data_IF_321365861094
#
_entry.id   IF_321365861094
#
_cell.length_a   1.000
_cell.length_b   1.000
_cell.length_c   1.000
_cell.angle_alpha   90.00
_cell.angle_beta   90.00
_cell.angle_gamma   90.00
#
_symmetry.space_group_name_H-M   'P 1'
#
loop_
_entity.id
_entity.type
_entity.pdbx_description
1 polymer ?
#
# COMPACT_ATOMS: atom_id res chain seq x y z
N UNK A 1 32.72 46.44 -22.55
CA UNK A 1 33.32 45.56 -21.11
C UNK A 1 34.62 44.19 -21.75
N UNK A 2 35.31 44.66 -21.09
CA UNK A 2 36.70 43.67 -21.57
C UNK A 2 36.30 42.06 -20.31
N UNK A 3 36.03 41.51 -21.86
CA UNK A 3 36.02 39.72 -21.98
C UNK A 3 37.22 39.27 -22.08
N UNK A 4 38.00 39.45 -21.01
CA UNK A 4 39.69 39.00 -20.93
C UNK A 4 40.35 38.34 -19.65
N UNK A 5 41.00 37.17 -19.33
CA UNK A 5 41.73 36.38 -18.46
C UNK A 5 42.73 37.21 -18.48
N UNK A 6 42.68 38.80 -17.63
CA UNK A 6 43.53 39.64 -17.02
C UNK A 6 43.71 39.77 -15.98
N UNK A 7 45.17 39.83 -15.12
CA UNK A 7 45.29 40.15 -14.07
C UNK A 7 44.60 41.03 -13.50
N UNK A 8 44.30 41.26 -11.94
CA UNK A 8 43.19 42.28 -11.54
C UNK A 8 41.62 42.09 -11.78
N UNK A 9 40.91 40.57 -11.73
CA UNK A 9 39.84 40.74 -12.07
C UNK A 9 39.38 41.06 -10.40
N UNK A 10 37.51 41.66 -10.31
CA UNK A 10 37.36 42.10 -9.26
C UNK A 10 36.40 40.61 -8.78
N UNK A 11 36.10 40.53 -7.26
CA UNK A 11 35.74 39.61 -6.69
C UNK A 11 34.52 40.35 -5.70
N UNK A 12 33.36 39.12 -5.51
CA UNK A 12 32.84 39.79 -4.14
C UNK A 12 33.11 39.39 -3.18
N UNK A 13 32.37 39.27 -2.18
CA UNK A 13 32.88 38.57 -0.77
C UNK A 13 32.18 36.94 -0.77
N UNK A 14 31.55 36.51 -1.81
CA UNK A 14 31.45 35.11 -1.81
C UNK A 14 32.58 34.23 -2.88
N UNK A 15 33.65 35.38 -3.42
CA UNK A 15 34.33 34.80 -4.42
C UNK A 15 33.71 34.44 -6.06
N UNK A 16 32.86 35.29 -6.27
CA UNK A 16 32.04 35.32 -7.18
C UNK A 16 32.54 36.57 -8.16
N UNK A 17 33.18 36.53 -9.68
CA UNK A 17 33.63 37.33 -10.49
C UNK A 17 32.14 38.87 -10.58
N UNK A 18 33.19 40.20 -10.75
CA UNK A 18 31.75 41.22 -10.44
C UNK A 18 32.41 41.97 -12.35
N UNK A 19 31.47 42.52 -12.80
CA UNK A 19 32.22 43.56 -13.89
C UNK A 19 32.19 45.04 -13.31
N UNK A 20 32.93 45.62 -13.58
CA UNK A 20 33.47 46.87 -12.86
C UNK A 20 33.27 47.83 -14.48
N UNK A 21 32.93 49.27 -13.82
CA UNK A 21 32.43 50.43 -14.81
C UNK A 21 33.59 51.57 -15.26
N UNK A 22 34.13 50.82 -16.03
CA UNK A 22 35.70 51.88 -16.66
C UNK A 22 34.53 53.24 -16.96
N UNK A 23 33.67 53.20 -17.62
CA UNK A 23 33.27 54.70 -18.04
C UNK A 23 32.66 55.98 -16.99
N UNK A 24 32.22 55.06 -15.77
CA UNK A 24 32.34 56.01 -14.52
C UNK A 24 33.63 56.44 -14.16
N UNK A 25 34.93 55.93 -14.23
CA UNK A 25 36.28 56.66 -14.35
C UNK A 25 36.54 57.45 -15.31
N UNK A 26 35.93 57.66 -16.11
CA UNK A 26 36.37 58.24 -17.31
C UNK A 26 35.03 59.40 -17.73
N UNK A 27 34.22 59.51 -16.71
CA UNK A 27 33.06 60.11 -16.89
C UNK A 27 32.51 60.67 -18.23
N UNK A 28 31.90 59.53 -18.57
CA UNK A 28 31.44 59.73 -20.40
C UNK A 28 29.70 59.55 -20.42
N UNK A 29 28.96 60.31 -20.92
CA UNK A 29 27.76 60.43 -20.78
C UNK A 29 26.87 59.60 -21.07
N UNK A 30 25.83 58.62 -20.62
CA UNK A 30 24.51 58.03 -22.11
C UNK A 30 24.36 56.67 -21.86
N UNK A 31 25.53 55.81 -21.58
CA UNK A 31 25.27 54.52 -21.20
C UNK A 31 25.95 53.97 -20.16
N UNK A 32 24.64 53.53 -19.30
CA UNK A 32 25.03 52.76 -17.68
C UNK A 32 23.79 51.89 -17.95
N UNK A 33 23.84 50.81 -18.36
CA UNK A 33 23.00 49.21 -17.26
C UNK A 33 24.31 49.52 -16.23
N UNK A 34 23.95 50.07 -15.10
CA UNK A 34 24.52 50.34 -14.09
C UNK A 34 25.40 48.68 -13.51
N UNK A 35 26.78 48.85 -13.19
CA UNK A 35 27.30 47.25 -12.88
C UNK A 35 26.35 46.61 -11.86
N UNK A 36 25.52 47.64 -11.05
CA UNK A 36 24.71 46.58 -9.78
C UNK A 36 23.80 46.04 -10.71
N UNK A 37 23.07 45.92 -12.00
CA UNK A 37 21.76 45.67 -12.80
C UNK A 37 22.33 44.14 -13.30
N UNK A 38 23.91 44.51 -13.70
CA UNK A 38 24.27 43.17 -14.75
C UNK A 38 24.72 41.96 -13.50
N UNK A 39 25.20 42.63 -12.81
CA UNK A 39 25.83 41.64 -11.67
C UNK A 39 24.98 41.02 -10.56
N UNK A 40 23.41 41.65 -10.57
CA UNK A 40 22.53 40.61 -10.28
C UNK A 40 22.32 39.73 -11.12
N UNK A 41 21.92 39.36 -12.47
CA UNK A 41 21.87 38.65 -13.57
C UNK A 41 22.98 37.28 -13.20
N UNK A 42 24.12 38.16 -13.63
CA UNK A 42 25.04 36.95 -13.58
C UNK A 42 25.19 36.46 -12.21
N UNK A 43 24.73 36.81 -10.97
CA UNK A 43 25.24 36.43 -9.62
C UNK A 43 23.79 34.84 -9.74
N UNK A 44 22.46 35.41 -9.91
CA UNK A 44 21.53 34.06 -10.26
C UNK A 44 21.84 33.40 -11.30
N UNK A 45 22.26 33.51 -12.46
CA UNK A 45 23.01 31.93 -13.43
C UNK A 45 24.09 31.62 -12.93
N UNK A 46 25.14 32.14 -12.31
CA UNK A 46 26.04 31.53 -11.27
C UNK A 46 25.25 30.25 -10.55
N UNK A 47 24.59 30.87 -10.02
CA UNK A 47 23.33 30.42 -8.62
C UNK A 47 23.39 28.82 -9.06
N UNK A 48 22.58 29.08 -10.43
CA UNK A 48 21.78 28.12 -11.47
C UNK A 48 22.93 26.96 -11.16
N UNK A 49 24.18 27.54 -12.16
CA UNK A 49 25.17 26.24 -12.56
C UNK A 49 25.91 26.00 -11.01
N UNK A 50 25.81 26.46 -9.81
CA UNK A 50 26.43 25.76 -8.79
C UNK A 50 25.17 24.78 -8.46
N UNK A 51 24.13 24.84 -8.44
CA UNK A 51 23.14 24.30 -8.12
C UNK A 51 23.25 23.37 -9.00
N UNK A 52 23.20 23.40 -10.58
CA UNK A 52 23.78 22.10 -11.56
C UNK A 52 24.91 21.21 -11.01
N UNK A 53 26.24 21.61 -9.98
CA UNK A 53 26.78 21.11 -9.70
C UNK A 53 27.92 21.18 -11.07
N UNK A 54 27.70 22.34 -11.39
CA UNK A 54 28.86 22.50 -12.41
C UNK A 54 30.41 23.45 -11.87
N UNK A 55 30.88 23.56 -12.57
CA UNK A 55 32.33 24.95 -12.36
C UNK A 55 32.06 25.89 -13.45
N UNK A 56 32.19 27.26 -12.90
CA UNK A 56 31.62 27.89 -13.87
C UNK A 56 32.77 28.22 -14.85
N UNK A 57 33.05 28.47 -16.03
CA UNK A 57 33.81 28.57 -16.90
C UNK A 57 33.34 29.52 -18.12
N UNK A 58 34.45 31.01 -17.72
CA UNK A 58 33.78 32.15 -19.06
C UNK A 58 33.74 31.53 -20.69
N UNK A 59 34.86 30.31 -21.10
CA UNK A 59 34.76 30.12 -22.22
C UNK A 59 33.40 29.27 -22.66
N UNK A 60 32.78 28.76 -21.54
CA UNK A 60 31.48 27.81 -21.96
C UNK A 60 30.27 28.79 -21.84
N UNK A 61 29.65 28.71 -23.14
CA UNK A 61 28.37 29.08 -23.08
C UNK A 61 27.58 28.40 -23.20
N UNK A 62 27.61 27.36 -22.42
CA UNK A 62 26.69 26.14 -22.63
C UNK A 62 25.83 26.03 -20.95
N UNK A 63 26.90 26.44 -20.07
CA UNK A 63 26.70 26.18 -18.74
C UNK A 63 25.31 25.92 -18.03
N UNK A 64 24.53 27.13 -18.54
CA UNK A 64 23.33 27.69 -17.93
C UNK A 64 22.32 26.26 -18.77
N UNK A 65 22.54 25.58 -19.63
CA UNK A 65 21.51 24.42 -20.51
C UNK A 65 22.24 23.52 -19.61
N UNK A 66 23.17 22.74 -19.42
CA UNK A 66 24.02 22.02 -18.68
C UNK A 66 23.06 21.88 -17.19
N UNK A 67 23.17 22.77 -16.40
CA UNK A 67 23.12 23.15 -15.47
C UNK A 67 21.33 22.87 -14.54
N UNK A 68 20.48 23.16 -16.38
CA UNK A 68 19.05 23.07 -16.30
C UNK A 68 19.17 21.46 -16.18
N UNK A 69 19.29 20.54 -17.05
CA UNK A 69 19.36 18.98 -17.86
C UNK A 69 19.77 18.10 -16.28
N UNK A 70 21.32 19.07 -15.55
CA UNK A 70 21.52 18.16 -14.01
C UNK A 70 20.45 18.30 -13.12
N UNK A 71 19.58 19.50 -12.99
CA UNK A 71 18.32 19.58 -12.40
C UNK A 71 17.52 18.84 -12.55
N UNK A 72 17.42 19.23 -13.64
CA UNK A 72 15.83 18.21 -14.14
C UNK A 72 16.40 16.78 -14.06
N UNK A 73 17.51 16.03 -14.20
CA UNK A 73 17.45 14.45 -14.32
C UNK A 73 17.90 14.00 -12.61
N UNK A 74 18.29 14.94 -12.07
CA UNK A 74 18.07 14.89 -10.53
C UNK A 74 16.78 15.22 -10.02
N UNK A 75 15.80 15.73 -10.40
CA UNK A 75 14.61 15.85 -10.11
C UNK A 75 13.71 14.52 -10.68
N UNK A 76 13.85 13.66 -11.63
CA UNK A 76 13.40 12.68 -12.31
C UNK A 76 14.49 11.38 -11.30
N UNK A 77 15.58 11.36 -11.14
CA UNK A 77 15.89 10.40 -9.76
C UNK A 77 15.35 10.13 -8.72
N UNK A 78 14.92 11.48 -8.22
CA UNK A 78 14.08 11.70 -7.23
C UNK A 78 12.45 11.35 -7.32
N UNK A 79 12.03 11.36 -7.95
CA UNK A 79 10.77 10.74 -8.87
C UNK A 79 10.98 9.45 -7.92
N UNK A 80 10.34 8.82 -7.31
CA UNK A 80 9.98 7.70 -7.06
C UNK A 80 9.28 7.02 -7.73
N UNK A 81 9.39 6.32 -8.91
CA UNK A 81 8.92 6.02 -10.11
C UNK A 81 8.48 4.43 -9.46
N UNK A 82 7.38 4.24 -8.62
CA UNK A 82 7.03 3.38 -8.47
C UNK A 82 6.65 2.59 -10.09
N UNK A 83 7.75 2.23 -10.42
CA UNK A 83 7.62 1.14 -11.66
C UNK A 83 6.76 0.13 -11.15
N UNK A 84 5.46 0.12 -11.65
CA UNK A 84 4.26 -0.75 -11.44
C UNK A 84 3.84 -1.82 -13.15
N UNK A 85 4.63 -2.67 -13.27
CA UNK A 85 4.48 -2.94 -14.46
C UNK A 85 3.40 -4.19 -14.57
N UNK A 86 2.31 -3.38 -15.29
CA UNK A 86 0.90 -3.99 -14.56
C UNK A 86 0.87 -5.39 -15.41
N UNK A 87 1.31 -5.09 -16.73
CA UNK A 87 1.39 -6.54 -17.63
C UNK A 87 2.14 -7.84 -17.01
N UNK A 88 2.85 -7.57 -16.56
CA UNK A 88 3.49 -8.44 -15.69
C UNK A 88 3.26 -9.21 -14.46
N UNK A 89 2.90 -8.18 -13.35
CA UNK A 89 2.69 -8.34 -12.01
C UNK A 89 1.08 -8.76 -11.85
N UNK A 90 -0.03 -7.45 -12.54
CA UNK A 90 -0.98 -7.79 -12.85
C UNK A 90 -1.54 -6.87 -11.89
N UNK A 91 -1.01 -5.90 -11.23
CA UNK A 91 -1.33 -4.82 -10.73
C UNK A 91 -1.33 -3.73 -10.78
N UNK A 92 -2.30 -2.55 -10.55
CA UNK A 92 -2.09 -1.45 -11.58
C UNK A 92 -2.04 -0.42 -10.45
N UNK A 93 -2.38 -0.81 -9.48
CA UNK A 93 -1.79 0.60 -7.83
C UNK A 93 -1.39 -0.06 -6.66
N UNK A 94 -0.17 0.09 -5.97
CA UNK A 94 0.29 -0.25 -4.79
C UNK A 94 0.21 0.77 -3.65
N UNK A 95 -0.18 0.32 -2.46
CA UNK A 95 -0.21 2.14 -1.34
C UNK A 95 -0.22 0.91 -0.57
N UNK A 96 0.30 2.24 0.54
CA UNK A 96 0.97 1.97 1.79
C UNK A 96 -0.21 2.20 2.67
N UNK A 97 -1.25 1.18 3.95
CA UNK A 97 -1.89 1.96 4.32
C UNK A 97 -1.31 1.99 5.85
N UNK A 98 -1.41 3.41 6.05
CA UNK A 98 -0.80 3.53 7.85
C UNK A 98 -1.70 3.08 9.11
N UNK A 99 -2.70 3.13 8.40
CA UNK A 99 -4.01 2.43 9.35
C UNK A 99 -3.46 0.74 9.71
N UNK A 100 -3.83 0.33 8.34
CA UNK A 100 -3.26 -1.31 8.92
C UNK A 100 -2.16 -1.42 8.84
N UNK A 101 -0.81 -0.53 8.55
CA UNK A 101 0.02 -1.19 8.28
C UNK A 101 0.42 -2.08 7.50
N UNK A 102 -0.02 -2.10 6.76
CA UNK A 102 -0.20 -3.14 5.13
C UNK A 102 0.34 -2.36 4.11
N UNK A 103 1.20 -3.18 3.31
CA UNK A 103 0.97 -2.88 1.83
C UNK A 103 -0.60 -3.17 1.20
N UNK A 104 -0.91 -2.75 0.18
CA UNK A 104 -2.30 -3.04 -0.42
C UNK A 104 -2.05 -3.09 -1.85
N UNK A 105 -2.59 -3.84 -2.59
CA UNK A 105 -2.81 -4.20 -4.35
C UNK A 105 -4.14 -4.06 -4.85
N UNK A 106 -3.84 -3.05 -5.99
CA UNK A 106 -5.30 -3.45 -6.56
C UNK A 106 -4.90 -4.30 -8.11
N UNK A 107 -5.44 -4.78 -7.72
CA UNK A 107 -5.39 -5.82 -9.40
C UNK A 107 -5.89 -5.14 -10.26
N UNK A 108 -5.18 -5.52 -11.56
CA UNK A 108 -6.02 -5.12 -12.74
C UNK A 108 -7.71 -5.93 -13.03
N UNK A 109 -7.91 -6.58 -12.01
CA UNK A 109 -9.46 -7.32 -12.19
C UNK A 109 -10.65 -6.30 -10.94
N UNK A 110 -9.47 -5.31 -10.75
CA UNK A 110 -10.84 -4.46 -9.84
C UNK A 110 -10.52 -5.09 -7.92
N UNK A 111 -9.76 -5.83 -8.16
CA UNK A 111 -10.00 -6.43 -6.32
C UNK A 111 -8.93 -5.71 -5.95
N UNK A 112 -9.01 -5.50 -4.44
CA UNK A 112 -8.02 -5.06 -3.48
C UNK A 112 -7.86 -6.69 -2.56
N UNK A 113 -6.00 -6.74 -3.05
CA UNK A 113 -5.47 -7.69 -2.23
C UNK A 113 -4.40 -7.20 -1.01
N UNK A 114 -4.32 -7.70 0.06
CA UNK A 114 -3.26 -7.80 1.47
C UNK A 114 -2.56 -9.03 1.57
N UNK A 115 -1.34 -8.69 1.30
CA UNK A 115 -1.02 -9.48 2.19
C UNK A 115 -0.57 -9.31 3.71
N UNK A 116 -1.04 -10.46 4.40
CA UNK A 116 -1.28 -10.77 5.67
C UNK A 116 0.25 -11.17 6.19
N UNK A 117 0.59 -10.09 6.17
CA UNK A 117 2.56 -9.65 7.27
C UNK A 117 1.75 -9.53 8.33
N UNK A 118 1.94 -10.78 9.30
CA UNK A 118 2.45 -11.09 10.59
C UNK A 118 3.61 -10.81 10.99
N UNK A 119 3.56 -9.90 12.14
CA UNK A 119 4.89 -9.72 13.08
C UNK A 119 5.82 -9.02 12.32
N UNK A 120 6.42 -7.93 12.76
CA UNK A 120 7.65 -7.39 12.46
C UNK A 120 8.84 -7.69 13.72
N UNK A 121 8.85 -8.70 13.79
CA UNK A 121 10.78 -9.02 14.94
C UNK A 121 11.45 -8.58 14.18
N UNK A 122 11.60 -7.11 15.65
CA UNK A 122 12.60 -6.39 15.18
C UNK A 122 13.59 -6.04 14.41
N UNK A 123 13.11 -5.65 13.09
CA UNK A 123 13.93 -5.40 11.93
C UNK A 123 12.58 -5.09 10.82
N UNK A 124 12.84 -4.07 9.73
CA UNK A 124 12.73 -3.67 8.76
C UNK A 124 12.95 -4.49 7.53
N UNK A 125 12.19 -5.67 7.56
CA UNK A 125 12.16 -6.67 6.63
C UNK A 125 11.91 -5.64 4.98
N UNK A 126 12.98 -5.06 4.18
CA UNK A 126 12.83 -4.55 2.85
C UNK A 126 12.41 -5.75 1.97
N UNK A 127 11.58 -5.55 1.25
CA UNK A 127 10.60 -6.34 0.92
C UNK A 127 11.73 -5.95 -0.87
N UNK A 128 12.50 -7.45 -1.05
CA UNK A 128 12.70 -7.20 -2.45
C UNK A 128 12.05 -7.52 -3.98
N UNK A 129 11.36 -8.41 -3.79
CA UNK A 129 10.36 -9.04 -4.83
C UNK A 129 9.19 -9.22 -4.32
N UNK A 130 8.30 -9.27 -4.93
CA UNK A 130 7.07 -9.83 -4.89
C UNK A 130 6.55 -10.49 -6.08
N UNK A 131 6.29 -12.06 -6.01
CA UNK A 131 5.45 -12.61 -7.35
C UNK A 131 4.61 -13.40 -6.88
N UNK A 132 4.25 -14.30 -7.92
CA UNK A 132 3.50 -14.83 -7.55
C UNK A 132 3.70 -16.82 -7.93
N UNK A 133 4.05 -16.91 -7.29
CA UNK A 133 4.53 -18.65 -7.77
C UNK A 133 3.02 -19.47 -8.48
N UNK A 134 2.94 -19.25 -10.00
CA UNK A 134 2.77 -20.20 -10.58
C UNK A 134 2.42 -21.99 -10.41
N UNK A 135 3.13 -22.45 -9.70
CA UNK A 135 3.24 -23.73 -9.90
C UNK A 135 2.31 -24.31 -8.58
N UNK A 136 2.69 -23.47 -7.49
CA UNK A 136 2.27 -23.47 -5.97
C UNK A 136 1.01 -22.66 -5.77
N UNK A 137 0.70 -21.89 -6.79
CA UNK A 137 -0.42 -20.52 -6.30
C UNK A 137 -0.07 -19.87 -5.21
N UNK A 138 1.42 -19.78 -4.64
CA UNK A 138 1.67 -18.99 -3.91
C UNK A 138 1.80 -17.05 -3.91
N UNK A 139 1.07 -16.36 -2.85
CA UNK A 139 2.22 -14.83 -3.39
C UNK A 139 3.60 -15.04 -2.39
N UNK A 140 4.94 -14.76 -3.45
CA UNK A 140 5.94 -14.78 -2.28
C UNK A 140 6.32 -13.30 -2.67
N UNK A 141 6.81 -13.57 -1.15
CA UNK A 141 7.67 -12.21 -0.66
C UNK A 141 9.21 -12.47 -0.73
N UNK A 142 9.68 -12.59 -1.49
CA UNK A 142 11.19 -12.40 -1.33
C UNK A 142 11.88 -11.24 -0.76
N UNK A 143 12.84 -11.35 0.86
CA UNK A 143 13.19 -10.46 1.69
C UNK A 143 14.34 -9.41 0.77
N UNK A 144 15.03 -8.96 1.13
CA UNK A 144 16.99 -8.71 0.68
C UNK A 144 17.95 -9.67 0.94
N UNK A 145 17.59 -10.81 2.28
CA UNK A 145 18.70 -11.35 2.59
C UNK A 145 18.44 -12.84 1.74
N UNK A 146 17.32 -12.51 0.72
CA UNK A 146 16.83 -13.70 -0.21
C UNK A 146 16.14 -14.91 0.02
N UNK A 147 16.00 -14.89 1.22
CA UNK A 147 14.33 -15.28 2.17
C UNK A 147 13.67 -15.38 1.37
N UNK A 148 12.93 -16.75 1.08
CA UNK A 148 11.71 -16.07 0.10
C UNK A 148 10.49 -16.60 1.58
N UNK A 149 9.40 -15.92 1.65
CA UNK A 149 8.40 -16.77 2.47
C UNK A 149 6.99 -16.52 1.11
N UNK A 150 6.63 -17.71 1.07
CA UNK A 150 4.86 -17.57 0.59
C UNK A 150 3.97 -18.41 1.57
N UNK A 151 2.90 -17.17 1.30
CA UNK A 151 1.60 -17.15 1.40
C UNK A 151 0.12 -17.86 1.12
N UNK A 152 -0.56 -18.40 1.71
CA UNK A 152 -1.54 -18.90 0.88
C UNK A 152 -1.99 -17.75 0.27
N UNK A 153 -2.93 -17.44 -1.30
CA UNK A 153 -3.59 -16.39 -1.41
C UNK A 153 -5.19 -16.09 -0.95
N UNK A 154 -5.71 -15.52 -0.57
CA UNK A 154 -6.98 -15.57 0.13
C UNK A 154 -7.70 -14.03 -0.51
N UNK A 155 -9.17 -14.61 -0.37
CA UNK A 155 -9.90 -13.37 -0.46
C UNK A 155 -11.31 -13.66 0.58
N UNK A 156 -11.12 -12.35 1.41
CA UNK A 156 -12.51 -12.05 1.65
C UNK A 156 -13.61 -11.16 1.23
N UNK A 157 -14.57 -11.67 0.82
CA UNK A 157 -15.83 -11.12 0.73
C UNK A 157 -16.72 -11.37 2.23
N UNK A 158 -17.68 -9.66 1.72
CA UNK A 158 -19.02 -9.53 2.81
C UNK A 158 -20.32 -10.67 2.43
N UNK A 159 -20.67 -11.43 3.26
CA UNK A 159 -21.56 -12.29 3.20
C UNK A 159 -23.18 -11.82 4.30
N UNK A 160 -24.23 -12.44 3.49
CA UNK A 160 -25.16 -11.64 4.98
C UNK A 160 -24.93 -12.03 6.33
N UNK A 161 -24.85 -11.31 6.76
CA UNK A 161 -24.71 -10.91 8.30
C UNK A 161 -22.99 -11.62 8.88
N UNK A 162 -22.44 -11.47 7.62
CA UNK A 162 -21.01 -12.08 8.33
C UNK A 162 -20.05 -12.11 7.17
N UNK A 163 -18.56 -12.83 7.12
CA UNK A 163 -17.71 -12.70 6.13
C UNK A 163 -17.39 -14.18 5.67
N UNK A 164 -16.79 -14.00 4.40
CA UNK A 164 -16.35 -15.36 4.27
C UNK A 164 -14.83 -15.13 3.66
N UNK A 165 -14.05 -15.60 3.88
CA UNK A 165 -12.37 -15.85 3.37
C UNK A 165 -12.35 -17.11 2.61
N UNK A 166 -11.80 -16.92 1.40
CA UNK A 166 -10.83 -18.48 0.97
C UNK A 166 -9.67 -18.43 1.11
N UNK A 167 -8.92 -19.24 1.17
CA UNK A 167 -7.68 -19.41 1.28
C UNK A 167 -7.36 -20.99 0.56
N UNK A 168 -6.60 -20.28 -0.95
CA UNK A 168 -6.31 -21.53 -1.41
C UNK A 168 -7.86 -22.59 -2.07
N UNK A 169 -8.17 -23.71 -1.86
CA UNK A 169 -9.16 -24.53 -1.83
C UNK A 169 -9.75 -24.64 -0.73
N UNK A 170 -9.76 -24.00 0.42
CA UNK A 170 -10.68 -23.62 1.91
C UNK A 170 -11.05 -22.57 1.93
N UNK A 171 -12.60 -23.01 2.32
CA UNK A 171 -13.71 -21.69 2.37
C UNK A 171 -13.81 -21.66 4.10
N UNK A 172 -13.52 -20.64 4.58
CA UNK A 172 -14.20 -20.28 5.87
C UNK A 172 -15.00 -19.27 5.90
N UNK A 173 -16.38 -19.37 6.85
CA UNK A 173 -17.61 -18.27 6.48
C UNK A 173 -17.77 -18.56 7.90
N UNK A 174 -18.11 -16.93 8.38
CA UNK A 174 -18.87 -16.59 9.95
C UNK A 174 -19.84 -15.67 10.00
N UNK A 175 -20.96 -15.66 9.74
CA UNK A 175 -21.93 -15.32 10.30
C UNK A 175 -23.28 -15.84 11.29
N UNK A 176 -23.84 -14.51 11.73
CA UNK A 176 -24.97 -14.59 12.35
C UNK A 176 -26.25 -14.29 12.03
N UNK A 177 -26.91 -15.52 13.03
CA UNK A 177 -28.20 -15.73 12.57
C UNK A 177 -28.96 -15.05 14.18
N UNK A 178 -30.14 -14.33 13.52
CA UNK A 178 -30.73 -13.45 14.61
C UNK A 178 -31.22 -14.08 15.49
N UNK A 179 -32.47 -14.93 15.00
CA UNK A 179 -32.77 -15.65 15.74
C UNK A 179 -33.14 -17.22 15.42
N UNK A 180 -32.85 -18.28 16.37
CA UNK A 180 -32.82 -19.06 16.08
C UNK A 180 -34.11 -20.14 16.98
N UNK A 181 -35.28 -20.91 16.44
CA UNK A 181 -36.41 -21.51 17.63
C UNK A 181 -35.46 -22.91 17.96
N UNK A 182 -36.27 -23.18 18.88
CA UNK A 182 -35.79 -23.96 20.33
C UNK A 182 -35.47 -25.94 19.39
N UNK A 183 -36.04 -25.87 18.16
CA UNK A 183 -36.19 -27.04 17.70
C UNK A 183 -35.94 -27.35 16.10
N UNK A 184 -34.89 -27.80 15.92
CA UNK A 184 -34.93 -28.48 14.49
C UNK A 184 -35.03 -27.23 13.24
N UNK A 185 -34.11 -25.94 13.78
CA UNK A 185 -34.05 -24.81 13.23
C UNK A 185 -33.14 -24.99 12.07
N UNK A 186 -33.73 -24.94 11.03
CA UNK A 186 -32.42 -24.63 9.54
C UNK A 186 -31.59 -23.41 9.40
N UNK A 187 -30.35 -23.98 9.25
CA UNK A 187 -29.36 -22.94 9.19
C UNK A 187 -28.76 -23.66 7.66
N UNK A 188 -29.28 -21.98 6.56
CA UNK A 188 -28.34 -22.13 5.45
C UNK A 188 -27.07 -21.37 5.26
N UNK A 189 -26.20 -21.92 5.24
CA UNK A 189 -24.78 -21.52 5.02
C UNK A 189 -25.07 -20.35 3.59
N UNK A 190 -24.53 -19.36 3.67
CA UNK A 190 -24.66 -17.94 2.40
C UNK A 190 -24.32 -18.11 1.81
N UNK A 191 -22.74 -19.41 1.37
CA UNK A 191 -21.97 -19.80 -0.06
C UNK A 191 -22.28 -21.32 0.67
N UNK A 192 -22.48 -22.45 -0.35
CA UNK A 192 -22.45 -23.49 -0.50
C UNK A 192 -20.87 -24.42 -0.46
N UNK A 193 -20.59 -25.24 0.01
CA UNK A 193 -18.86 -25.90 -0.02
C UNK A 193 -19.19 -27.16 -1.12
N UNK A 194 -18.07 -27.23 -1.83
CA UNK A 194 -18.26 -28.70 -2.33
C UNK A 194 -17.85 -30.16 -1.88
N UNK A 195 -17.60 -29.97 -0.70
CA UNK A 195 -17.64 -31.18 0.53
C UNK A 195 -18.02 -30.50 1.60
N UNK A 196 -18.34 -31.67 2.65
CA UNK A 196 -18.79 -31.49 3.97
C UNK A 196 -18.05 -30.35 4.75
N UNK A 197 -18.81 -29.85 5.26
CA UNK A 197 -17.65 -28.73 6.12
C UNK A 197 -17.83 -29.05 7.62
N UNK A 198 -16.73 -28.66 7.81
CA UNK A 198 -17.09 -28.52 9.57
C UNK A 198 -17.53 -27.56 10.08
N UNK A 199 -18.03 -27.38 11.24
CA UNK A 199 -18.89 -26.54 11.47
C UNK A 199 -18.74 -26.02 12.85
N UNK A 200 -18.55 -24.87 13.50
CA UNK A 200 -18.69 -24.55 15.05
C UNK A 200 -20.19 -23.28 15.57
N UNK A 201 -20.38 -23.82 16.62
CA UNK A 201 -21.97 -23.39 16.65
C UNK A 201 -21.73 -22.71 18.16
N UNK A 202 -21.62 -21.29 17.96
CA UNK A 202 -21.78 -20.32 19.25
C UNK A 202 -23.05 -19.51 19.38
N UNK A 203 -24.03 -20.31 19.87
CA UNK A 203 -24.95 -19.37 20.63
C UNK A 203 -25.13 -18.52 21.60
N UNK A 204 -25.64 -17.54 21.08
CA UNK A 204 -25.83 -16.32 22.24
C UNK A 204 -27.02 -16.46 23.67
N UNK A 205 -26.75 -15.73 24.80
CA UNK A 205 -27.78 -15.99 25.60
C UNK A 205 -29.17 -15.97 25.05
N UNK A 206 -29.91 -16.79 25.68
CA UNK A 206 -31.27 -16.39 25.17
C UNK A 206 -31.87 -15.17 25.75
N UNK A 207 -32.88 -14.89 24.62
CA UNK A 207 -33.33 -13.27 23.88
C UNK A 207 -33.88 -12.47 25.25
N UNK A 208 -34.56 -13.40 26.23
CA UNK A 208 -35.69 -12.56 26.98
C UNK A 208 -34.78 -13.58 28.58
N UNK A 209 -34.65 -14.24 28.71
CA UNK A 209 -33.90 -14.71 30.28
C UNK A 209 -32.54 -14.73 30.60
N UNK A 210 -31.96 -14.84 29.59
CA UNK A 210 -30.22 -14.93 29.85
C UNK A 210 -30.16 -15.79 30.72
N UNK A 211 -30.31 -17.24 30.01
CA UNK A 211 -29.93 -18.72 30.16
C UNK A 211 -29.08 -18.86 29.38
N UNK A 212 -28.06 -19.53 30.06
CA UNK A 212 -27.13 -20.30 29.25
C UNK A 212 -27.99 -21.59 28.46
N UNK A 213 -27.41 -21.24 27.06
CA UNK A 213 -28.51 -22.07 26.00
C UNK A 213 -27.08 -23.07 25.15
N UNK A 214 -27.50 -23.94 24.67
CA UNK A 214 -26.51 -25.01 23.90
C UNK A 214 -26.78 -25.02 22.44
N UNK A 215 -26.20 -24.83 21.68
CA UNK A 215 -26.62 -25.36 20.27
C UNK A 215 -26.10 -26.67 19.75
N UNK A 216 -27.30 -27.53 19.95
CA UNK A 216 -27.08 -29.04 19.05
C UNK A 216 -27.07 -29.26 18.26
N UNK A 217 -26.24 -29.20 17.03
CA UNK A 217 -26.03 -29.75 15.65
C UNK A 217 -27.53 -31.47 15.92
N UNK A 218 -28.30 -31.45 14.75
CA UNK A 218 -28.72 -32.46 14.80
C UNK A 218 -27.74 -33.68 13.62
N UNK A 219 -28.08 -34.37 14.43
CA UNK A 219 -27.05 -36.09 13.77
C UNK A 219 -27.74 -35.92 12.07
N UNK A 220 -27.04 -36.37 11.55
CA UNK A 220 -26.87 -36.69 9.63
C UNK A 220 -27.65 -35.50 8.99
N UNK A 221 -27.82 -34.02 9.46
CA UNK A 221 -28.43 -33.35 8.83
C UNK A 221 -27.51 -32.05 8.41
N UNK A 222 -26.00 -32.46 8.53
CA UNK A 222 -25.40 -31.67 8.06
C UNK A 222 -24.87 -31.80 6.93
N UNK A 223 -25.27 -30.83 5.92
CA UNK A 223 -25.00 -30.79 4.05
C UNK A 223 -23.99 -29.51 3.42
N UNK A 224 -23.44 -29.78 2.53
CA UNK A 224 -22.74 -28.95 2.05
C UNK A 224 -23.67 -27.04 2.08
N UNK A 225 -24.45 -27.55 1.91
CA UNK A 225 -25.32 -25.69 1.89
C UNK A 225 -26.10 -25.44 3.36
N UNK A 226 -25.67 -26.53 4.13
CA UNK A 226 -26.49 -26.07 5.63
C UNK A 226 -26.98 -27.28 6.65
N UNK A 227 -27.01 -27.07 7.74
CA UNK A 227 -27.84 -28.18 9.09
C UNK A 227 -28.65 -27.46 10.18
N UNK A 228 -28.69 -28.63 10.16
CA UNK A 228 -29.81 -28.39 11.24
C UNK A 228 -29.46 -28.09 12.96
N UNK A 229 -29.97 -27.55 13.59
CA UNK A 229 -29.87 -26.99 15.36
C UNK A 229 -30.55 -27.14 15.88
N UNK A 230 -30.70 -27.85 17.02
CA UNK A 230 -31.33 -27.80 18.16
C UNK A 230 -31.14 -27.15 19.49
N UNK A 231 -31.92 -25.31 19.84
CA UNK A 231 -31.31 -24.78 20.83
C UNK A 231 -31.87 -25.34 22.08
N UNK A 232 -31.03 -25.39 22.94
CA UNK A 232 -31.37 -26.31 24.46
C UNK A 232 -31.38 -25.35 25.39
N UNK A 233 -32.60 -25.20 26.41
CA UNK A 233 -31.63 -24.37 27.94
C UNK A 233 -31.11 -24.97 28.94
N UNK A 234 -31.20 -26.96 28.54
CA UNK A 234 -30.88 -27.62 29.18
C UNK A 234 -30.54 -29.14 28.66
N UNK A 235 -29.75 -29.78 29.12
CA UNK A 235 -29.83 -31.36 28.09
C UNK A 235 -30.86 -32.05 28.12
N UNK A 236 -31.45 -31.93 26.52
CA UNK A 236 -32.48 -32.13 26.03
C UNK A 236 -33.88 -31.45 26.24
N UNK A 237 -33.67 -30.18 26.47
CA UNK A 237 -34.95 -29.76 26.67
C UNK A 237 -34.40 -28.07 25.89
N UNK A 238 -35.14 -28.13 24.62
CA UNK A 238 -36.03 -27.46 23.83
C UNK A 238 -36.19 -26.14 24.60
N UNK A 239 -35.35 -24.91 24.11
CA UNK A 239 -35.64 -23.39 23.89
C UNK A 239 -36.72 -23.34 24.07
N UNK A 240 -37.87 -22.32 24.61
CA UNK A 240 -38.97 -21.55 23.91
C UNK A 240 -38.57 -20.32 23.69
N UNK A 241 -37.74 -19.41 24.14
CA UNK A 241 -37.40 -18.15 23.77
C UNK A 241 -36.32 -17.88 22.55
N UNK A 242 -35.43 -19.77 22.68
CA UNK A 242 -34.42 -19.18 21.10
C UNK A 242 -33.39 -18.38 21.48
N UNK A 243 -32.57 -18.29 20.44
CA UNK A 243 -31.40 -17.40 20.47
C UNK A 243 -30.55 -16.57 19.29
N UNK A 244 -29.82 -15.85 19.69
CA UNK A 244 -28.82 -15.62 18.47
C UNK A 244 -27.66 -16.61 18.31
N UNK A 245 -27.59 -16.59 17.13
CA UNK A 245 -26.07 -17.75 16.81
C UNK A 245 -25.29 -17.21 15.90
N UNK A 246 -23.96 -17.02 16.25
CA UNK A 246 -22.50 -17.62 15.68
C UNK A 246 -22.54 -18.83 14.70
N UNK A 247 -22.45 -18.83 13.65
CA UNK A 247 -21.95 -20.00 12.75
C UNK A 247 -20.47 -19.87 11.95
N UNK A 248 -19.63 -20.88 12.54
CA UNK A 248 -18.46 -20.63 11.65
C UNK A 248 -18.22 -22.02 10.92
N UNK A 249 -18.24 -21.68 9.12
CA UNK A 249 -18.47 -22.99 8.86
C UNK A 249 -16.65 -23.12 7.81
N UNK A 250 -16.03 -24.28 7.86
CA UNK A 250 -14.84 -24.42 7.02
C UNK A 250 -14.88 -25.73 6.35
N UNK A 251 -14.45 -25.77 5.30
CA UNK A 251 -14.82 -26.63 4.26
C UNK A 251 -14.07 -26.28 2.53
N UNK A 252 -14.07 -27.40 1.78
CA UNK A 252 -13.40 -27.37 -0.01
C UNK A 252 -14.68 -26.15 -0.28
N UNK A 253 -13.62 -25.46 -1.31
CA UNK A 253 -14.68 -24.32 -2.40
C UNK A 253 -15.58 -24.95 -3.08
#
# INVERSE_FOLDING_TARGET
MDYTSAPNYVVDSQGRRQLADRDLLNNVPGTAAVVADMNGLINELMNLIKAGKLVGDAADDTLVLQAIENLIEAATENAVEQQIDATTIGVDRAGYSTAAQALAFHSTDGTWRYPVTSQPLSGQDRVLTLGFDTTAGLMQVQGLSGATRSFLPGSQISIVNGTATTLGNQKWQAFYVGFVSGSNAQITFPLGFSALPTVLLQPTSENNTNLAIMANPVEGTLTTGGIQVNINNAPGVASTDGCGLWVWAFGAV
#
